data_IF_705876450210
#
_entry.id   IF_705876450210
#
_cell.length_a   1.000
_cell.length_b   1.000
_cell.length_c   1.000
_cell.angle_alpha   90.00
_cell.angle_beta   90.00
_cell.angle_gamma   90.00
#
_symmetry.space_group_name_H-M   'P 1'
#
loop_
_entity.id
_entity.type
_entity.pdbx_description
1 polymer ?
#
# COMPACT_ATOMS: atom_id res chain seq x y z
N UNK A 1 12.65 3.99 11.79
CA UNK A 1 12.58 4.48 10.43
C UNK A 1 13.04 3.43 9.07
N UNK A 2 12.94 2.25 8.86
CA UNK A 2 13.15 1.29 7.69
C UNK A 2 12.16 0.72 7.59
N UNK A 3 10.86 0.25 8.63
CA UNK A 3 9.83 -0.23 8.62
C UNK A 3 9.02 0.54 7.34
N UNK A 4 8.39 1.54 7.26
CA UNK A 4 7.96 2.36 6.63
C UNK A 4 8.88 1.83 4.73
N UNK A 5 9.88 2.05 4.72
CA UNK A 5 10.65 2.02 3.37
C UNK A 5 10.52 0.28 3.01
N UNK A 6 10.59 -0.60 3.62
CA UNK A 6 10.09 -1.76 3.60
C UNK A 6 9.02 -2.10 3.27
N UNK A 7 7.93 -1.72 3.65
CA UNK A 7 6.45 -1.68 3.79
C UNK A 7 6.44 -1.52 1.99
N UNK A 8 6.93 -0.13 1.60
CA UNK A 8 6.62 1.24 0.11
C UNK A 8 7.63 -0.31 -0.83
N UNK A 9 8.72 -0.77 -0.21
CA UNK A 9 9.31 -1.60 -1.22
C UNK A 9 8.59 -2.93 -1.87
N UNK A 10 8.05 -3.68 -0.63
CA UNK A 10 6.88 -4.85 -0.38
C UNK A 10 5.68 -4.30 -1.37
N UNK A 11 5.05 -3.50 -1.38
CA UNK A 11 4.45 -2.65 -2.21
C UNK A 11 4.23 -2.47 -3.71
N UNK A 12 5.53 -2.29 -3.88
CA UNK A 12 6.15 -1.66 -5.29
C UNK A 12 6.43 -3.08 -5.96
N UNK A 13 6.65 -4.19 -5.00
CA UNK A 13 6.98 -5.65 -5.36
C UNK A 13 5.58 -6.08 -5.87
N UNK A 14 4.87 -5.95 -5.06
CA UNK A 14 3.58 -6.40 -5.03
C UNK A 14 2.43 -6.07 -6.52
N UNK A 15 2.28 -4.43 -6.57
CA UNK A 15 1.48 -3.54 -7.81
C UNK A 15 2.34 -3.66 -8.79
N UNK A 16 3.11 -2.40 -8.45
CA UNK A 16 4.36 -2.04 -9.28
C UNK A 16 4.55 -0.64 -9.29
N UNK A 17 5.87 0.04 -9.37
CA UNK A 17 6.39 1.00 -8.70
C UNK A 17 5.73 2.57 -9.70
N UNK A 18 4.98 2.16 -10.86
CA UNK A 18 4.72 3.14 -11.31
C UNK A 18 2.99 3.22 -10.65
N UNK A 19 2.04 2.08 -10.15
CA UNK A 19 1.22 2.21 -9.83
C UNK A 19 0.52 2.58 -8.47
N UNK A 20 2.01 2.87 -7.74
CA UNK A 20 2.20 2.91 -6.06
C UNK A 20 2.65 4.94 -6.33
N UNK A 21 3.29 5.02 -7.46
CA UNK A 21 3.88 6.62 -7.67
C UNK A 21 2.89 7.27 -8.11
N UNK A 22 1.70 6.80 -8.71
CA UNK A 22 0.37 7.37 -9.08
C UNK A 22 -0.38 7.26 -8.34
N UNK A 23 -0.65 6.15 -7.44
CA UNK A 23 -1.48 6.21 -6.03
C UNK A 23 -1.08 7.57 -5.18
N UNK A 24 0.42 7.48 -4.73
CA UNK A 24 0.65 8.65 -3.84
C UNK A 24 0.70 9.90 -4.56
N UNK A 25 0.85 10.41 -5.52
CA UNK A 25 1.26 11.73 -6.26
C UNK A 25 2.60 11.96 -6.59
N UNK A 26 3.33 11.06 -6.90
CA UNK A 26 4.73 11.05 -7.21
C UNK A 26 5.32 10.84 -8.31
N UNK A 27 6.41 11.21 -8.94
CA UNK A 27 6.83 10.99 -9.97
C UNK A 27 7.60 9.24 -9.68
N UNK A 28 7.28 8.23 -10.98
CA UNK A 28 7.87 7.25 -11.15
C UNK A 28 9.29 6.96 -10.48
N UNK A 29 10.47 7.91 -11.15
CA UNK A 29 11.64 8.07 -11.02
C UNK A 29 11.96 8.04 -9.28
N UNK A 30 11.29 9.20 -8.88
CA UNK A 30 11.73 9.73 -7.53
C UNK A 30 11.32 8.24 -6.69
N UNK A 31 10.45 7.99 -7.08
CA UNK A 31 9.90 6.29 -5.95
C UNK A 31 10.89 5.54 -6.48
N UNK A 32 11.84 5.55 -7.58
CA UNK A 32 12.19 4.54 -7.95
C UNK A 32 13.30 4.91 -7.39
N UNK A 33 14.09 6.05 -7.43
CA UNK A 33 15.85 5.98 -6.12
C UNK A 33 15.38 6.26 -4.96
N UNK A 34 14.33 6.13 -4.40
CA UNK A 34 14.00 6.03 -2.96
C UNK A 34 14.17 4.33 -2.67
N UNK A 35 13.35 3.49 -3.68
CA UNK A 35 13.48 2.45 -3.51
C UNK A 35 14.48 1.36 -3.47
N UNK A 36 15.19 2.28 -4.58
CA UNK A 36 16.59 1.22 -4.82
C UNK A 36 17.96 2.16 -3.60
N UNK A 37 17.13 2.56 -2.67
CA UNK A 37 18.23 3.55 -1.27
C UNK A 37 18.71 4.45 -2.08
N UNK A 38 18.98 4.51 -3.18
CA UNK A 38 19.77 5.72 -3.77
C UNK A 38 19.88 7.30 -3.20
N UNK A 39 19.11 7.42 -2.45
CA UNK A 39 18.10 8.46 -2.15
C UNK A 39 18.53 9.31 -0.62
N UNK A 40 19.50 8.16 -0.03
CA UNK A 40 19.43 8.17 1.28
C UNK A 40 21.53 9.20 1.53
N UNK A 41 22.11 9.64 0.40
CA UNK A 41 23.49 10.08 -0.12
C UNK A 41 23.15 11.52 -0.31
N UNK A 42 21.94 11.59 -0.53
CA UNK A 42 21.78 13.00 -1.57
C UNK A 42 21.05 14.24 -0.67
N UNK A 43 21.02 14.02 0.66
CA UNK A 43 20.18 14.94 1.70
C UNK A 43 20.35 16.57 1.25
N UNK A 44 21.58 16.73 0.22
CA UNK A 44 21.98 18.08 0.23
C UNK A 44 21.35 19.10 -1.22
N UNK A 45 20.31 18.40 -1.67
CA UNK A 45 20.04 19.70 -2.54
C UNK A 45 18.69 20.02 -2.55
N UNK A 46 18.72 21.59 -2.33
CA UNK A 46 17.50 22.27 -1.77
C UNK A 46 16.19 22.38 -2.54
N UNK A 47 16.12 21.65 -4.01
CA UNK A 47 15.09 21.30 -4.47
C UNK A 47 14.69 19.79 -4.66
N UNK A 48 15.01 19.30 -3.54
CA UNK A 48 15.19 17.63 -4.30
C UNK A 48 13.77 17.13 -3.47
N UNK A 49 12.85 16.39 -4.14
CA UNK A 49 12.00 15.27 -3.47
C UNK A 49 12.28 15.07 -2.03
N UNK A 50 11.98 15.63 -0.65
CA UNK A 50 12.48 14.96 0.31
C UNK A 50 11.82 13.49 0.75
N UNK A 51 12.84 12.32 0.92
CA UNK A 51 12.68 11.13 0.91
C UNK A 51 11.17 10.92 2.37
N UNK A 52 11.26 11.30 3.43
CA UNK A 52 10.69 11.60 4.47
C UNK A 52 9.38 12.08 3.74
N UNK A 53 9.07 13.10 2.61
CA UNK A 53 7.60 13.15 2.25
C UNK A 53 6.96 12.33 1.80
N UNK A 54 7.71 11.28 1.15
CA UNK A 54 7.67 10.09 0.04
C UNK A 54 6.80 9.30 1.19
N UNK A 55 7.66 8.68 2.22
CA UNK A 55 7.35 8.32 3.00
C UNK A 55 5.89 8.58 3.84
N UNK A 56 6.23 9.68 4.01
CA UNK A 56 5.04 10.29 4.87
C UNK A 56 3.53 10.39 4.27
N UNK A 57 3.28 10.48 2.51
CA UNK A 57 2.38 10.43 2.00
C UNK A 57 1.93 9.13 1.74
N UNK A 58 3.17 7.84 1.30
CA UNK A 58 2.48 6.83 1.75
C UNK A 58 1.82 6.42 2.57
N UNK A 59 2.54 6.56 3.82
CA UNK A 59 1.92 6.36 4.81
C UNK A 59 0.36 7.09 5.18
N UNK A 60 0.28 8.25 4.79
CA UNK A 60 -1.41 8.99 4.82
C UNK A 60 -2.15 8.44 3.85
N UNK A 61 -1.71 7.58 2.83
CA UNK A 61 -2.40 6.93 1.58
C UNK A 61 -2.20 5.18 1.65
N UNK A 62 -1.87 4.68 2.26
CA UNK A 62 -2.09 2.87 2.59
C UNK A 62 -1.92 3.13 3.66
N UNK A 63 -2.54 4.30 5.08
CA UNK A 63 -2.77 3.94 5.77
C UNK A 63 -4.59 3.94 6.05
N UNK A 64 -4.94 4.35 5.01
CA UNK A 64 -6.29 4.81 4.93
C UNK A 64 -7.27 3.78 3.48
N UNK A 65 -7.76 2.77 3.61
CA UNK A 65 -8.30 1.93 2.79
C UNK A 65 -9.84 2.32 3.02
N UNK A 66 -10.47 3.15 1.59
CA UNK A 66 -12.00 3.11 2.44
C UNK A 66 -12.70 1.86 1.98
N UNK A 67 -13.12 0.72 2.83
CA UNK A 67 -14.00 -0.22 2.44
C UNK A 67 -15.60 -0.11 2.36
N UNK A 68 -15.64 -0.71 0.72
CA UNK A 68 -17.45 -0.63 0.41
C UNK A 68 -18.17 -1.04 1.42
N UNK A 69 -17.60 -2.46 2.40
CA UNK A 69 -18.68 -3.10 2.33
C UNK A 69 -18.67 -2.92 3.79
N UNK A 70 -17.27 -2.36 4.57
CA UNK A 70 -17.76 -1.96 5.87
C UNK A 70 -18.06 0.04 6.25
N UNK A 71 -18.21 0.58 5.09
CA UNK A 71 -18.32 1.85 4.94
C UNK A 71 -17.34 2.56 5.79
N UNK A 72 -16.12 2.06 5.73
CA UNK A 72 -15.33 2.28 7.00
C UNK A 72 -13.81 2.74 6.32
N UNK A 73 -13.57 3.86 6.86
CA UNK A 73 -11.80 3.65 6.47
C UNK A 73 -11.03 2.97 7.19
N UNK A 74 -10.36 2.23 6.66
CA UNK A 74 -9.51 0.64 7.59
C UNK A 74 -8.10 0.41 6.92
N UNK A 75 -6.92 0.26 7.44
CA UNK A 75 -5.80 0.06 7.01
C UNK A 75 -5.26 -1.15 6.30
N UNK A 76 -4.50 -0.69 5.40
CA UNK A 76 -4.00 -1.70 3.89
C UNK A 76 -3.78 -3.09 5.06
N UNK A 77 -3.45 -3.45 6.12
CA UNK A 77 -3.06 -4.00 7.12
C UNK A 77 -4.31 -4.84 7.60
N UNK A 78 -5.16 -4.09 8.10
CA UNK A 78 -6.70 -5.27 8.03
C UNK A 78 -7.66 -5.02 7.07
N UNK A 79 -7.21 -4.53 6.01
CA UNK A 79 -7.68 -5.12 4.63
C UNK A 79 -7.60 -6.42 4.20
N UNK A 80 -5.80 -6.77 4.54
CA UNK A 80 -5.68 -7.60 3.78
C UNK A 80 -5.64 -8.87 4.78
N UNK A 81 -5.84 -8.72 6.09
CA UNK A 81 -5.95 -9.49 6.95
C UNK A 81 -7.66 -10.38 6.94
N UNK A 82 -8.51 -9.38 6.25
CA UNK A 82 -9.94 -9.74 5.88
C UNK A 82 -10.25 -10.07 4.62
N UNK A 83 -8.84 -10.05 3.95
CA UNK A 83 -9.09 -10.71 2.61
C UNK A 83 -8.14 -11.96 2.22
N UNK A 84 -7.42 -12.12 3.61
CA UNK A 84 -6.84 -13.41 3.48
C UNK A 84 -7.50 -14.76 4.74
N UNK A 85 -8.60 -14.05 4.84
CA UNK A 85 -9.10 -14.83 6.11
C UNK A 85 -9.61 -16.10 5.42
N UNK A 86 -9.62 -17.37 5.92
CA UNK A 86 -10.42 -18.37 5.84
C UNK A 86 -11.64 -18.24 5.49
N UNK A 87 -12.39 -19.37 4.61
CA UNK A 87 -13.86 -19.07 4.36
C UNK A 87 -14.93 -19.39 5.51
N UNK A 88 -15.11 -18.79 6.55
CA UNK A 88 -16.01 -18.71 7.44
C UNK A 88 -17.08 -19.41 7.39
N UNK A 89 -17.94 -20.50 8.28
CA UNK A 89 -18.86 -21.16 8.16
C UNK A 89 -20.35 -20.35 8.74
N UNK A 90 -20.16 -19.20 9.40
CA UNK A 90 -21.31 -18.28 9.59
C UNK A 90 -21.71 -17.76 8.20
N UNK A 91 -23.14 -17.66 8.19
CA UNK A 91 -23.59 -16.79 7.31
C UNK A 91 -23.07 -15.08 7.11
N UNK A 92 -23.30 -14.19 8.23
CA UNK A 92 -22.88 -13.12 8.27
C UNK A 92 -21.39 -13.04 7.84
N UNK A 93 -20.12 -13.47 8.30
CA UNK A 93 -19.07 -13.94 8.09
C UNK A 93 -18.65 -14.20 6.60
N UNK A 94 -20.18 -15.11 5.65
CA UNK A 94 -19.45 -15.40 4.74
C UNK A 94 -19.98 -14.42 3.89
N UNK A 95 -21.16 -13.45 4.05
CA UNK A 95 -21.16 -12.60 3.27
C UNK A 95 -19.96 -11.35 3.21
N UNK A 96 -19.54 -10.74 3.95
CA UNK A 96 -18.17 -10.31 4.06
C UNK A 96 -17.08 -10.91 3.55
N UNK A 97 -16.50 -12.16 3.47
CA UNK A 97 -15.90 -12.88 3.15
C UNK A 97 -16.15 -12.36 1.50
N UNK A 98 -17.23 -13.05 1.24
CA UNK A 98 -17.52 -12.76 -0.38
C UNK A 98 -17.63 -11.38 -1.25
N UNK A 99 -17.87 -10.70 -0.49
CA UNK A 99 -17.49 -9.31 -0.59
C UNK A 99 -15.97 -8.42 -0.77
N UNK A 100 -15.14 -9.37 0.41
CA UNK A 100 -13.74 -9.09 0.30
C UNK A 100 -13.08 -9.83 -0.69
N UNK A 101 -13.36 -10.76 -0.70
CA UNK A 101 -13.02 -11.82 -2.67
C UNK A 101 -13.56 -11.08 -3.63
N UNK A 102 -14.52 -10.31 -3.86
CA UNK A 102 -14.82 -9.52 -5.00
C UNK A 102 -14.26 -7.98 -4.84
N UNK A 103 -13.90 -7.51 -3.81
CA UNK A 103 -13.41 -6.59 -3.73
C UNK A 103 -12.32 -5.66 -5.28
N UNK A 104 -12.15 -4.81 -5.43
CA UNK A 104 -11.20 -3.85 -6.16
C UNK A 104 -9.85 -3.54 -5.45
N UNK A 105 -10.42 -3.39 -4.80
CA UNK A 105 -9.05 -2.84 -3.00
C UNK A 105 -8.88 -4.13 -2.83
N UNK A 106 -9.14 -5.29 -2.82
CA UNK A 106 -8.55 -6.78 -2.46
C UNK A 106 -6.83 -6.59 -2.94
N UNK A 107 -6.45 -6.82 -2.17
CA UNK A 107 -4.76 -6.99 -2.58
C UNK A 107 -4.56 -8.40 -2.97
N UNK A 108 -4.82 -8.78 -3.86
CA UNK A 108 -4.14 -9.82 -5.14
C UNK A 108 -3.12 -9.72 -5.09
N UNK A 109 -3.38 -11.10 -3.98
CA UNK A 109 -1.68 -11.71 -3.72
C UNK A 109 -1.37 -12.65 -5.11
N UNK A 110 -0.71 -12.11 -6.27
CA UNK A 110 -0.46 -13.12 -7.62
C UNK A 110 0.37 -14.06 -6.73
N UNK A 111 0.14 -15.06 -6.81
CA UNK A 111 0.69 -16.56 -7.16
C UNK A 111 2.18 -16.47 -7.62
N UNK A 112 3.33 -16.42 -7.17
CA UNK A 112 4.19 -17.14 -7.34
C UNK A 112 4.24 -18.33 -7.94
#
# INVERSE_FOLDING_TARGET
>A
MTDILEKLKRECARTSITHVAQRIGVPRCTLSLVVSGKYGLSTQRPNGANPKRILAKFELIYSRIDCPHLKQSLTREICQVYAEKKRPNNPIRLQHWRACQNCPNKPTGDRI
#
